data_IF_670475823409
#
_entry.id   IF_670475823409
#
_cell.length_a   1.000
_cell.length_b   1.000
_cell.length_c   1.000
_cell.angle_alpha   90.00
_cell.angle_beta   90.00
_cell.angle_gamma   90.00
#
_symmetry.space_group_name_H-M   'P 1'
#
loop_
_entity.id
_entity.type
_entity.pdbx_description
1 polymer ?
#
# COMPACT_ATOMS: atom_id res chain seq x y z
N UNK A 1 -32.99 -2.12 -9.29
CA UNK A 1 -33.57 -1.57 -8.09
C UNK A 1 -32.40 -1.57 -7.24
N UNK A 2 -31.12 -1.86 -7.17
CA UNK A 2 -29.82 -1.98 -6.54
C UNK A 2 -29.33 0.00 -6.58
N UNK A 3 -29.51 0.35 -7.63
CA UNK A 3 -29.20 1.93 -8.13
C UNK A 3 -29.94 2.51 -6.82
N UNK A 4 -31.23 2.44 -7.30
CA UNK A 4 -32.42 2.68 -7.07
C UNK A 4 -32.28 2.80 -5.00
N UNK A 5 -31.54 1.96 -4.53
CA UNK A 5 -32.12 1.78 -3.00
C UNK A 5 -30.40 2.74 -2.63
N UNK A 6 -29.86 2.74 -3.29
CA UNK A 6 -28.43 3.14 -2.84
C UNK A 6 -28.88 4.92 -2.97
N UNK A 7 -29.23 5.08 -4.46
CA UNK A 7 -29.81 6.70 -4.60
C UNK A 7 -30.61 7.34 -3.77
N UNK A 8 -31.62 6.27 -3.29
CA UNK A 8 -32.36 6.32 -1.52
C UNK A 8 -31.88 6.31 -0.43
N UNK A 9 -30.76 5.79 -0.36
CA UNK A 9 -30.10 6.30 0.85
C UNK A 9 -28.81 7.29 1.14
N UNK A 10 -28.15 7.88 0.06
CA UNK A 10 -27.71 8.70 0.05
C UNK A 10 -28.52 10.02 0.23
N UNK A 11 -29.56 10.05 -0.67
CA UNK A 11 -30.85 11.34 -0.52
C UNK A 11 -31.24 11.25 0.73
N UNK A 12 -31.75 10.48 1.56
CA UNK A 12 -32.19 10.23 2.89
C UNK A 12 -31.43 10.51 3.74
N UNK A 13 -30.35 10.03 4.46
CA UNK A 13 -29.29 10.53 4.98
C UNK A 13 -28.84 11.95 4.66
N UNK A 14 -28.62 12.34 3.54
CA UNK A 14 -27.70 13.71 3.20
C UNK A 14 -26.27 13.44 3.33
N UNK A 15 -25.84 12.38 2.24
CA UNK A 15 -24.56 11.95 2.59
C UNK A 15 -24.34 11.66 1.13
N UNK A 16 -22.62 11.61 0.86
CA UNK A 16 -22.33 11.31 0.01
C UNK A 16 -22.01 9.15 -0.07
N UNK A 17 -22.60 8.82 -0.88
CA UNK A 17 -22.41 7.29 -0.86
C UNK A 17 -21.28 6.46 -1.86
N UNK A 18 -20.63 5.83 -1.60
CA UNK A 18 -19.41 5.29 -2.52
C UNK A 18 -19.87 3.83 -2.28
N UNK A 19 -20.33 2.95 -3.31
CA UNK A 19 -20.54 1.57 -3.09
C UNK A 19 -20.08 0.71 -4.40
N UNK A 20 -19.46 -0.08 -4.29
CA UNK A 20 -19.26 -1.66 -5.60
C UNK A 20 -20.09 -2.33 -5.71
N UNK A 21 -20.35 -2.63 -7.20
CA UNK A 21 -21.09 -3.55 -7.22
C UNK A 21 -20.68 -4.54 -9.41
N UNK A 22 -21.74 -5.34 -9.00
CA UNK A 22 -21.39 -5.92 -10.65
C UNK A 22 -22.51 -5.05 -11.67
N UNK A 23 -22.13 -4.58 -13.12
CA UNK A 23 -22.95 -4.01 -14.02
C UNK A 23 -22.92 -5.19 -15.10
N UNK A 24 -23.94 -5.08 -15.80
CA UNK A 24 -23.95 -5.64 -17.08
C UNK A 24 -24.24 -4.75 -18.06
N UNK A 25 -23.77 -4.94 -18.86
CA UNK A 25 -24.24 -3.49 -20.00
C UNK A 25 -23.89 -4.62 -21.29
N UNK A 26 -24.89 -4.99 -22.24
CA UNK A 26 -25.12 -5.66 -23.28
C UNK A 26 -23.94 -4.86 -24.65
N UNK A 27 -23.76 -5.83 -25.26
CA UNK A 27 -22.91 -4.96 -26.93
C UNK A 27 -23.15 -6.05 -27.97
N UNK A 28 -23.31 -5.65 -29.16
CA UNK A 28 -23.65 -5.92 -30.39
C UNK A 28 -22.72 -6.35 -30.91
N UNK A 29 -23.02 -7.40 -31.85
CA UNK A 29 -22.01 -8.19 -32.36
C UNK A 29 -20.88 -7.50 -33.39
N UNK A 30 -21.18 -6.60 -33.70
CA UNK A 30 -20.23 -5.18 -34.95
C UNK A 30 -19.22 -5.02 -33.57
N UNK A 31 -19.42 -5.14 -32.33
CA UNK A 31 -18.39 -4.49 -31.44
C UNK A 31 -17.83 -5.66 -31.48
N UNK A 32 -16.14 -5.62 -32.00
CA UNK A 32 -15.09 -6.54 -31.93
C UNK A 32 -14.78 -7.01 -30.90
N UNK A 33 -15.01 -6.39 -29.79
CA UNK A 33 -14.45 -6.59 -28.63
C UNK A 33 -15.53 -7.56 -27.88
N UNK A 34 -16.92 -7.07 -28.07
CA UNK A 34 -17.85 -8.27 -27.58
C UNK A 34 -17.50 -9.24 -26.73
N UNK A 35 -18.19 -9.70 -25.64
CA UNK A 35 -17.68 -11.38 -25.31
C UNK A 35 -18.90 -11.79 -25.69
N UNK A 36 -18.43 -13.53 -26.25
CA UNK A 36 -19.06 -14.26 -27.67
C UNK A 36 -20.85 -14.28 -26.75
N UNK A 37 -20.83 -14.58 -25.28
CA UNK A 37 -22.44 -14.47 -24.98
C UNK A 37 -22.80 -12.75 -24.50
N UNK A 38 -22.81 -12.17 -25.46
CA UNK A 38 -23.57 -10.49 -25.82
C UNK A 38 -23.25 -9.91 -24.90
N UNK A 39 -22.56 -9.55 -24.12
CA UNK A 39 -22.91 -8.73 -22.73
C UNK A 39 -21.17 -8.75 -22.18
N UNK A 40 -20.72 -7.66 -21.99
CA UNK A 40 -19.68 -7.11 -20.48
C UNK A 40 -20.03 -7.27 -19.32
N UNK A 41 -19.44 -7.85 -18.40
CA UNK A 41 -19.90 -7.53 -17.07
C UNK A 41 -18.90 -6.84 -16.64
N UNK A 42 -18.92 -6.11 -15.37
CA UNK A 42 -18.06 -5.20 -14.75
C UNK A 42 -17.86 -5.31 -13.32
N UNK A 43 -16.92 -5.12 -12.36
CA UNK A 43 -16.86 -4.93 -11.17
C UNK A 43 -16.61 -3.08 -10.92
N UNK A 44 -17.94 -2.80 -10.77
CA UNK A 44 -17.77 -1.53 -11.00
C UNK A 44 -18.21 -0.79 -9.39
N UNK A 45 -17.58 0.50 -9.58
CA UNK A 45 -18.09 1.83 -8.25
C UNK A 45 -18.85 2.48 -8.91
N UNK A 46 -19.72 2.88 -7.89
CA UNK A 46 -20.67 3.63 -8.14
C UNK A 46 -20.38 4.90 -6.95
N UNK A 47 -20.69 6.57 -7.19
CA UNK A 47 -20.79 7.54 -6.32
C UNK A 47 -22.05 8.16 -6.24
N UNK A 48 -22.82 8.42 -5.07
CA UNK A 48 -23.90 9.23 -4.99
C UNK A 48 -23.80 10.57 -4.37
N UNK A 49 -24.18 11.43 -4.75
CA UNK A 49 -24.33 13.12 -3.99
C UNK A 49 -25.49 12.46 -2.73
N UNK A 50 -25.57 13.78 -2.09
CA UNK A 50 -26.63 14.04 -0.66
C UNK A 50 -27.58 14.08 -1.23
N UNK A 51 -28.01 14.33 -2.72
CA UNK A 51 -29.45 14.77 -3.57
C UNK A 51 -29.57 12.99 -4.00
N UNK A 52 -28.89 12.00 -3.91
CA UNK A 52 -28.98 10.80 -4.46
C UNK A 52 -28.54 10.55 -5.80
N UNK A 53 -28.69 11.96 -6.78
CA UNK A 53 -27.73 11.64 -7.63
C UNK A 53 -26.77 10.69 -8.10
N UNK A 54 -26.16 9.87 -9.18
CA UNK A 54 -25.25 9.16 -9.51
C UNK A 54 -24.26 10.55 -10.04
N UNK A 55 -23.14 10.29 -9.42
CA UNK A 55 -22.38 11.47 -9.86
C UNK A 55 -20.60 10.99 -10.74
N UNK A 56 -20.81 9.58 -10.36
CA UNK A 56 -19.45 9.48 -10.84
C UNK A 56 -20.01 7.40 -10.92
N UNK A 57 -19.13 6.56 -11.77
CA UNK A 57 -18.92 5.23 -12.10
C UNK A 57 -17.45 4.95 -12.35
N UNK A 58 -16.84 3.83 -11.83
CA UNK A 58 -15.89 3.52 -12.70
C UNK A 58 -15.87 1.81 -12.46
N UNK A 59 -15.67 1.09 -13.75
CA UNK A 59 -15.04 -0.11 -13.78
C UNK A 59 -13.57 -0.32 -13.42
N UNK A 60 -13.53 -1.50 -12.69
CA UNK A 60 -12.32 -2.36 -11.87
C UNK A 60 -11.57 -2.36 -13.56
N UNK A 61 -9.59 -1.93 -13.38
CA UNK A 61 -8.98 -1.77 -14.84
C UNK A 61 -8.73 -3.60 -14.36
N UNK A 62 -7.72 -3.68 -13.36
CA UNK A 62 -6.54 -4.68 -13.05
C UNK A 62 -7.67 -5.82 -12.18
N UNK A 63 -8.36 -6.59 -12.77
CA UNK A 63 -8.46 -8.15 -12.32
C UNK A 63 -7.36 -8.80 -11.11
N UNK A 64 -8.02 -9.55 -10.49
CA UNK A 64 -6.95 -10.19 -10.03
C UNK A 64 -7.59 -12.10 -9.76
N UNK A 65 -8.67 -12.29 -9.26
CA UNK A 65 -9.40 -13.64 -9.50
C UNK A 65 -10.97 -13.17 -9.70
N UNK A 66 -11.65 -11.77 -10.53
CA UNK A 66 -12.85 -12.39 -11.13
C UNK A 66 -13.09 -12.65 -12.21
N UNK A 67 -12.57 -13.76 -12.33
CA UNK A 67 -12.68 -14.44 -13.57
C UNK A 67 -14.13 -14.55 -14.67
N UNK A 68 -15.11 -14.03 -13.55
CA UNK A 68 -16.36 -13.88 -13.82
C UNK A 68 -16.52 -12.33 -14.72
N UNK A 69 -15.73 -11.62 -14.55
CA UNK A 69 -15.78 -9.88 -15.07
C UNK A 69 -14.75 -10.08 -16.35
N UNK A 70 -15.35 -9.03 -16.87
CA UNK A 70 -14.33 -8.31 -17.87
C UNK A 70 -13.39 -6.93 -17.55
N UNK A 71 -12.75 -6.83 -18.01
CA UNK A 71 -11.50 -5.88 -17.91
C UNK A 71 -12.42 -4.62 -19.01
N UNK A 72 -12.43 -3.69 -18.29
CA UNK A 72 -12.94 -2.43 -19.59
C UNK A 72 -12.42 -2.37 -21.11
N UNK A 73 -13.02 -1.95 -21.59
CA UNK A 73 -11.60 -1.80 -22.63
C UNK A 73 -10.84 -0.86 -22.97
N UNK A 74 -11.42 0.35 -22.37
CA UNK A 74 -10.41 1.51 -22.01
C UNK A 74 -10.68 1.93 -20.78
N UNK A 75 -9.26 2.60 -20.43
CA UNK A 75 -9.18 2.94 -19.00
C UNK A 75 -9.91 4.05 -18.40
N UNK A 76 -10.81 3.56 -17.56
CA UNK A 76 -11.68 4.57 -16.62
C UNK A 76 -10.88 5.13 -15.88
N UNK A 77 -11.28 7.33 -15.95
CA UNK A 77 -11.02 7.85 -14.99
C UNK A 77 -12.04 8.47 -14.22
N UNK A 78 -12.52 7.86 -13.27
CA UNK A 78 -13.44 8.41 -12.76
C UNK A 78 -13.46 9.55 -11.65
N UNK A 79 -14.19 10.26 -12.02
CA UNK A 79 -13.98 11.90 -10.52
C UNK A 79 -15.64 12.10 -10.44
N UNK A 80 -15.75 12.66 -9.17
CA UNK A 80 -16.54 13.44 -8.51
C UNK A 80 -16.56 14.99 -7.73
N UNK A 81 -16.71 15.43 -7.86
CA UNK A 81 -17.21 16.89 -7.22
C UNK A 81 -17.79 16.56 -5.65
N UNK A 82 -17.03 17.23 -4.46
CA UNK A 82 -17.87 17.48 -3.37
C UNK A 82 -17.38 18.86 -3.21
N UNK A 83 -18.35 19.30 -2.25
CA UNK A 83 -18.46 20.85 -1.89
C UNK A 83 -17.82 21.06 -0.77
N UNK A 84 -17.52 19.98 0.55
CA UNK A 84 -16.70 19.98 1.67
C UNK A 84 -15.46 19.50 1.32
N UNK A 85 -14.71 18.77 0.20
CA UNK A 85 -13.24 18.57 0.12
C UNK A 85 -12.92 18.11 -1.36
N UNK A 86 -13.85 19.55 -2.35
CA UNK A 86 -12.86 19.01 -3.67
C UNK A 86 -13.27 17.77 -4.08
N UNK A 87 -12.33 17.71 -5.36
CA UNK A 87 -12.27 16.47 -6.45
C UNK A 87 -11.77 15.54 -5.65
N UNK A 88 -12.80 14.28 -5.60
CA UNK A 88 -11.99 12.66 -5.39
C UNK A 88 -11.95 11.98 -6.29
N UNK A 89 -11.43 11.21 -6.87
CA UNK A 89 -11.22 10.00 -7.83
C UNK A 89 -11.49 8.69 -6.84
N UNK A 90 -11.50 7.73 -7.95
CA UNK A 90 -12.34 6.25 -7.25
C UNK A 90 -11.14 4.96 -8.30
N UNK A 91 -10.82 4.37 -7.68
CA UNK A 91 -10.24 2.99 -8.20
C UNK A 91 -10.50 1.92 -6.90
N UNK A 92 -10.22 0.69 -7.17
CA UNK A 92 -10.43 -0.30 -6.78
C UNK A 92 -9.50 -1.57 -6.66
N UNK A 93 -9.53 -1.86 -5.15
CA UNK A 93 -8.58 -2.88 -4.74
C UNK A 93 -7.03 -2.94 -5.33
N UNK A 94 -6.79 -4.12 -6.39
CA UNK A 94 -5.76 -4.73 -6.72
C UNK A 94 -5.22 -3.14 -7.89
N UNK A 95 -6.13 -2.17 -8.32
CA UNK A 95 -5.38 -0.81 -9.08
C UNK A 95 -4.58 -0.65 -8.43
N UNK A 96 -4.34 -0.46 -6.86
CA UNK A 96 -3.37 0.52 -6.44
C UNK A 96 -1.98 -0.05 -6.58
N UNK A 97 -1.80 -1.21 -7.47
CA UNK A 97 -0.45 -1.69 -7.66
C UNK A 97 0.19 -1.38 -8.67
N UNK A 98 -0.87 -0.83 -9.50
CA UNK A 98 -0.38 -0.34 -11.33
C UNK A 98 -0.45 1.01 -11.57
N UNK A 99 -0.03 1.37 -12.81
CA UNK A 99 -0.07 2.69 -12.82
C UNK A 99 -1.13 3.52 -13.31
N UNK A 100 -2.02 2.45 -14.32
CA UNK A 100 -3.66 2.77 -14.55
C UNK A 100 -4.10 2.19 -13.72
N UNK A 101 -5.27 2.46 -13.41
CA UNK A 101 -5.61 4.31 -13.56
C UNK A 101 -4.81 4.42 -11.92
N UNK A 102 -4.19 4.26 -11.07
CA UNK A 102 -4.29 4.35 -9.82
C UNK A 102 -3.37 6.00 -9.53
N UNK A 103 -2.31 5.56 -10.32
CA UNK A 103 -0.87 6.58 -10.52
C UNK A 103 -1.28 7.89 -11.31
N UNK A 104 -1.87 7.46 -12.39
CA UNK A 104 -2.26 8.26 -13.63
C UNK A 104 -3.20 9.40 -13.39
N UNK A 105 -4.37 8.96 -12.96
CA UNK A 105 -5.88 9.49 -12.03
C UNK A 105 -5.18 10.12 -11.25
N UNK A 106 -4.12 9.94 -10.25
CA UNK A 106 -3.77 11.15 -9.14
C UNK A 106 -3.05 12.31 -9.64
N UNK A 107 -1.77 11.89 -10.67
CA UNK A 107 -0.87 13.02 -11.37
C UNK A 107 -1.84 13.78 -12.80
N UNK A 108 -2.59 13.41 -13.33
CA UNK A 108 -2.95 13.98 -14.37
C UNK A 108 -4.28 15.17 -13.96
N UNK A 109 -4.98 14.90 -12.69
CA UNK A 109 -5.50 15.17 -12.10
C UNK A 109 -5.34 15.57 -10.67
N UNK A 110 -4.24 16.13 -10.49
CA UNK A 110 -3.83 16.70 -9.09
C UNK A 110 -4.58 16.28 -7.98
N UNK A 111 -5.12 14.80 -8.30
CA UNK A 111 -6.15 14.62 -7.15
C UNK A 111 -5.49 14.56 -5.27
N UNK A 112 -6.62 14.96 -4.16
CA UNK A 112 -5.69 15.11 -3.18
C UNK A 112 -6.81 13.85 -2.17
N UNK A 113 -7.97 13.64 -2.80
CA UNK A 113 -8.69 12.55 -1.98
C UNK A 113 -9.04 11.22 -3.03
N UNK A 114 -8.89 10.32 -2.45
CA UNK A 114 -9.32 9.07 -3.57
C UNK A 114 -10.37 8.31 -2.50
N UNK A 115 -11.46 7.56 -2.97
CA UNK A 115 -11.86 6.95 -2.47
C UNK A 115 -12.13 5.23 -2.71
N UNK A 116 -11.62 4.67 -1.75
CA UNK A 116 -11.09 2.83 -2.24
C UNK A 116 -11.88 2.09 -1.82
N UNK A 117 -12.56 1.47 -2.31
CA UNK A 117 -13.23 0.08 -2.32
C UNK A 117 -12.71 -0.91 -2.20
N UNK A 118 -12.38 -2.04 -1.85
CA UNK A 118 -11.13 -3.02 -1.44
C UNK A 118 -12.03 -4.48 -0.94
N UNK A 119 -11.21 -5.65 -1.40
CA UNK A 119 -11.52 -6.78 -0.87
C UNK A 119 -9.96 -7.92 -1.15
N UNK A 120 -9.41 -6.76 0.12
CA UNK A 120 -7.99 -7.04 -0.09
C UNK A 120 -7.37 -8.41 1.33
N UNK A 121 -7.15 -9.19 0.29
CA UNK A 121 -6.32 -9.73 1.11
C UNK A 121 -5.25 -9.58 1.86
N UNK A 122 -4.77 -9.72 2.86
CA UNK A 122 -3.45 -8.84 3.26
C UNK A 122 -2.45 -10.29 3.34
N UNK A 123 -1.39 -10.08 2.92
CA UNK A 123 -0.33 -10.68 2.67
C UNK A 123 1.43 -10.23 3.36
N UNK A 124 1.47 -11.11 4.35
CA UNK A 124 2.78 -9.97 5.34
C UNK A 124 3.98 -10.79 4.54
N UNK A 125 4.79 -9.22 4.70
CA UNK A 125 5.25 -8.46 5.58
C UNK A 125 5.01 -7.43 4.67
N UNK A 126 4.58 -7.12 3.53
CA UNK A 126 4.66 -5.38 2.77
C UNK A 126 3.41 -5.60 2.02
N UNK A 127 2.36 -6.15 2.21
CA UNK A 127 1.10 -6.16 1.37
C UNK A 127 -0.13 -6.37 2.51
N UNK A 128 -0.03 -5.96 3.73
CA UNK A 128 -1.11 -6.04 4.14
C UNK A 128 -1.59 -4.44 4.08
N UNK A 129 -3.12 -4.47 3.99
CA UNK A 129 -4.05 -3.76 3.84
C UNK A 129 -3.83 -2.22 4.39
N UNK A 130 -3.76 -2.01 5.45
CA UNK A 130 -3.95 -1.11 6.30
C UNK A 130 -2.08 0.00 5.91
N UNK A 131 -1.33 -1.37 5.66
CA UNK A 131 0.05 -0.82 5.84
C UNK A 131 0.63 -0.45 4.28
N UNK A 132 0.13 -0.84 3.72
CA UNK A 132 0.32 -0.53 2.22
C UNK A 132 -0.71 1.05 1.87
N UNK A 133 -2.43 0.50 2.19
CA UNK A 133 -2.94 1.80 1.41
C UNK A 133 -2.12 2.89 2.16
N UNK A 134 -1.72 3.12 3.73
CA UNK A 134 -1.13 4.24 4.11
C UNK A 134 0.11 4.48 3.15
N UNK A 135 1.16 3.77 3.41
CA UNK A 135 2.22 4.53 2.57
C UNK A 135 1.96 4.84 1.25
N UNK A 136 1.53 4.41 0.26
CA UNK A 136 0.40 4.95 -0.46
C UNK A 136 -0.10 6.15 -0.86
N UNK A 137 -0.78 6.40 0.42
CA UNK A 137 -1.42 7.99 0.77
C UNK A 137 -0.34 8.62 0.70
N UNK A 138 0.75 8.61 1.73
CA UNK A 138 1.88 9.23 2.21
C UNK A 138 3.00 9.71 0.78
N UNK A 139 3.08 8.41 0.43
CA UNK A 139 3.84 8.58 -1.32
C UNK A 139 3.21 9.62 -1.85
N UNK A 140 1.69 9.59 -2.34
CA UNK A 140 1.54 10.52 -3.10
C UNK A 140 0.68 11.82 -2.35
N UNK A 141 1.09 12.50 -1.53
CA UNK A 141 0.51 13.31 -0.43
C UNK A 141 -0.98 13.52 -0.57
N UNK A 142 -1.95 12.27 -0.52
CA UNK A 142 -3.16 12.18 -0.68
C UNK A 142 -3.80 11.50 0.67
N UNK A 143 -5.30 12.03 0.81
CA UNK A 143 -5.93 11.32 1.41
C UNK A 143 -6.59 10.03 0.80
N UNK A 144 -6.80 8.68 1.27
CA UNK A 144 -7.90 7.67 1.27
C UNK A 144 -8.55 7.18 2.05
N UNK A 145 -9.82 6.76 1.44
CA UNK A 145 -10.99 6.34 2.00
C UNK A 145 -11.00 4.90 1.84
N UNK A 146 -10.43 3.95 2.65
CA UNK A 146 -10.69 2.41 2.51
C UNK A 146 -11.64 1.97 3.27
N UNK A 147 -12.23 1.37 2.40
CA UNK A 147 -13.75 0.27 3.10
C UNK A 147 -13.15 -1.05 2.33
N UNK A 148 -12.45 -2.27 3.06
CA UNK A 148 -12.28 -3.41 3.25
C UNK A 148 -13.56 -4.42 3.87
N UNK A 149 -13.30 -5.46 3.26
CA UNK A 149 -14.13 -6.71 3.27
C UNK A 149 -13.67 -7.22 4.78
N UNK A 150 -14.57 -7.65 5.85
CA UNK A 150 -14.23 -8.39 6.93
C UNK A 150 -14.48 -9.58 6.54
N UNK A 151 -13.39 -10.47 6.23
CA UNK A 151 -13.43 -11.80 6.28
C UNK A 151 -12.23 -12.75 6.56
N UNK A 152 -12.11 -12.85 7.72
CA UNK A 152 -10.94 -13.39 8.37
C UNK A 152 -10.17 -14.65 7.65
N UNK A 153 -11.27 -15.37 7.94
CA UNK A 153 -11.14 -16.24 7.02
C UNK A 153 -10.20 -16.64 5.72
N UNK A 154 -10.64 -15.42 5.28
CA UNK A 154 -10.01 -15.22 3.94
C UNK A 154 -8.81 -14.37 3.66
N UNK A 155 -8.14 -14.16 5.14
CA UNK A 155 -6.88 -13.09 5.30
C UNK A 155 -7.81 -11.17 5.18
N UNK A 156 -9.00 -11.24 4.78
CA UNK A 156 -9.62 -9.83 4.73
C UNK A 156 -10.09 -9.21 5.62
N UNK A 157 -9.26 -8.31 6.44
CA UNK A 157 -9.58 -7.11 6.87
C UNK A 157 -8.61 -6.25 6.89
N UNK A 158 -8.47 -4.90 7.44
CA UNK A 158 -7.90 -3.36 7.49
C UNK A 158 -8.61 -2.39 6.46
N UNK A 159 -9.81 -1.51 7.49
CA UNK A 159 -9.90 -0.90 6.75
C UNK A 159 -9.24 0.60 7.04
N UNK A 160 -9.46 1.32 6.67
CA UNK A 160 -9.06 2.96 7.24
C UNK A 160 -9.16 4.02 6.59
N UNK A 161 -9.18 4.99 7.53
CA UNK A 161 -8.97 6.78 6.58
C UNK A 161 -7.60 6.94 7.22
N UNK A 162 -6.84 7.17 5.71
CA UNK A 162 -5.59 7.56 5.63
C UNK A 162 -5.38 8.92 5.02
N UNK A 163 -4.53 9.82 5.93
CA UNK A 163 -3.98 10.90 5.65
C UNK A 163 -2.60 10.79 5.41
N UNK A 164 -1.34 11.62 4.71
CA UNK A 164 0.02 11.78 4.70
C UNK A 164 0.10 11.42 5.67
N UNK A 165 -0.26 12.10 6.89
CA UNK A 165 0.77 11.72 8.41
C UNK A 165 -0.02 11.73 9.47
N UNK A 166 -1.36 10.98 9.18
CA UNK A 166 -2.26 10.36 10.20
C UNK A 166 -3.39 9.35 9.49
N UNK A 167 -3.28 8.22 10.62
CA UNK A 167 -4.38 7.32 10.10
C UNK A 167 -5.54 6.71 11.23
N UNK A 168 -6.42 6.80 10.62
CA UNK A 168 -7.65 5.43 11.38
C UNK A 168 -7.90 4.12 11.31
N UNK A 169 -7.65 3.10 11.80
CA UNK A 169 -7.63 1.90 11.24
C UNK A 169 -8.49 1.10 12.14
N UNK A 170 -9.32 0.10 10.94
CA UNK A 170 -9.68 -0.91 11.54
C UNK A 170 -8.89 -2.23 11.36
N UNK A 171 -8.23 -3.56 11.84
CA UNK A 171 -7.79 -4.33 11.56
C UNK A 171 -7.97 -5.36 12.66
N UNK A 172 -8.46 -6.23 12.15
CA UNK A 172 -9.14 -7.63 13.27
C UNK A 172 -9.53 -8.82 12.73
N UNK A 173 -8.31 -10.31 13.01
CA UNK A 173 -8.34 -11.15 12.78
C UNK A 173 -9.46 -12.63 13.25
N UNK A 174 -9.83 -11.91 14.57
CA UNK A 174 -10.40 -12.78 15.48
C UNK A 174 -12.16 -12.59 15.32
N UNK A 175 -12.57 -11.56 14.85
CA UNK A 175 -14.24 -11.26 15.08
C UNK A 175 -14.45 -11.40 13.93
N UNK A 176 -15.94 -11.49 13.37
CA UNK A 176 -16.87 -11.72 12.04
C UNK A 176 -17.62 -10.25 12.08
N UNK A 177 -17.57 -9.34 12.79
CA UNK A 177 -18.37 -8.16 12.75
C UNK A 177 -17.66 -7.21 12.13
N UNK A 178 -18.48 -6.30 11.38
CA UNK A 178 -18.18 -4.71 10.41
C UNK A 178 -17.61 -4.03 11.78
N UNK A 179 -16.97 -3.09 11.11
CA UNK A 179 -16.81 -2.00 11.67
C UNK A 179 -16.96 -0.83 11.29
N UNK A 180 -17.38 0.83 11.49
CA UNK A 180 -17.53 2.15 11.21
C UNK A 180 -16.33 3.00 11.54
N UNK A 181 -16.27 3.32 10.54
CA UNK A 181 -14.55 3.95 11.34
C UNK A 181 -14.96 5.81 11.03
N UNK A 182 -15.03 6.39 11.90
CA UNK A 182 -15.40 8.29 11.69
C UNK A 182 -14.24 8.89 12.10
N UNK A 183 -13.62 10.08 11.43
CA UNK A 183 -12.57 10.52 11.90
C UNK A 183 -13.51 12.12 10.74
N UNK A 184 -12.98 13.42 11.55
CA UNK A 184 -12.48 14.44 10.94
C UNK A 184 -10.74 14.28 10.13
N UNK A 185 -10.56 14.97 8.99
CA UNK A 185 -9.62 15.09 8.28
C UNK A 185 -9.37 15.84 7.38
N UNK A 186 -7.93 16.65 7.38
CA UNK A 186 -8.01 17.80 6.90
C UNK A 186 -8.21 17.51 5.00
N UNK A 187 -9.07 18.83 4.41
CA UNK A 187 -8.69 18.72 3.09
C UNK A 187 -7.89 19.11 2.63
N UNK A 188 -6.80 18.55 1.99
CA UNK A 188 -5.57 18.53 1.69
C UNK A 188 -5.66 19.80 0.23
N UNK A 189 -5.41 20.66 0.32
CA UNK A 189 -5.27 21.65 -1.11
C UNK A 189 -4.05 21.63 -1.52
N UNK A 190 -3.41 22.47 -2.89
CA UNK A 190 -2.80 22.56 -3.13
C UNK A 190 -1.85 23.83 -2.44
N UNK A 191 -0.63 23.43 -2.18
CA UNK A 191 -0.15 24.25 -1.01
C UNK A 191 1.02 23.99 0.08
N UNK A 192 1.32 23.25 0.37
CA UNK A 192 2.06 22.51 0.79
C UNK A 192 3.61 21.91 0.48
N UNK A 193 4.40 22.41 0.40
CA UNK A 193 5.74 22.66 -0.23
C UNK A 193 6.34 22.56 1.37
N UNK A 194 7.07 21.09 1.40
CA UNK A 194 7.87 20.62 2.87
C UNK A 194 9.55 21.12 2.06
N UNK A 195 9.89 22.48 3.03
CA UNK A 195 11.48 22.68 3.06
C UNK A 195 11.60 22.05 4.35
N UNK A 196 13.02 21.24 3.76
CA UNK A 196 14.07 21.20 4.83
C UNK A 196 15.13 21.41 4.62
N UNK A 197 15.50 21.13 6.16
CA UNK A 197 17.00 21.40 6.36
C UNK A 197 18.02 20.81 6.43
N UNK A 198 19.38 21.40 6.34
CA UNK A 198 21.03 20.24 5.92
C UNK A 198 21.45 19.88 7.29
N UNK A 199 21.22 18.69 7.88
CA UNK A 199 22.31 17.90 8.57
C UNK A 199 23.33 16.78 8.18
N UNK A 200 24.21 16.24 8.57
CA UNK A 200 25.37 15.36 7.55
C UNK A 200 25.37 14.77 8.59
N UNK A 201 25.81 13.35 7.62
CA UNK A 201 26.52 12.13 8.65
C UNK A 201 27.14 11.10 7.73
N UNK A 202 28.87 11.21 7.51
CA UNK A 202 30.05 10.60 6.73
C UNK A 202 29.46 9.24 7.12
N UNK A 203 29.73 8.21 6.01
CA UNK A 203 29.91 6.94 5.79
C UNK A 203 31.43 6.51 5.98
N UNK A 204 31.71 5.48 6.88
CA UNK A 204 32.81 4.59 7.01
C UNK A 204 32.99 3.29 6.84
N UNK A 205 33.75 2.42 6.84
CA UNK A 205 34.15 1.50 5.70
C UNK A 205 33.99 -0.02 6.69
N UNK A 206 33.72 -1.05 6.16
CA UNK A 206 33.18 -2.13 6.17
C UNK A 206 33.98 -2.86 7.66
N UNK A 207 33.46 -3.61 8.73
CA UNK A 207 33.63 -4.85 9.43
C UNK A 207 33.12 -6.05 8.56
N UNK A 208 33.72 -7.22 9.32
CA UNK A 208 33.47 -8.15 8.69
C UNK A 208 32.11 -8.38 8.44
N UNK A 209 31.93 -8.85 7.21
CA UNK A 209 30.21 -9.40 7.22
C UNK A 209 29.52 -10.33 6.97
N UNK A 210 28.38 -10.12 8.12
CA UNK A 210 27.23 -11.21 8.38
C UNK A 210 27.49 -11.82 6.71
N UNK A 211 27.18 -13.33 7.26
CA UNK A 211 26.95 -14.09 6.30
C UNK A 211 25.49 -13.58 5.24
N UNK A 212 25.51 -13.71 3.78
CA UNK A 212 24.23 -13.43 3.17
C UNK A 212 23.59 -14.78 3.23
N UNK A 213 21.93 -14.52 2.97
CA UNK A 213 21.31 -15.51 2.96
C UNK A 213 20.19 -15.68 1.63
N UNK A 214 19.66 -16.08 1.33
CA UNK A 214 18.70 -16.16 0.56
C UNK A 214 17.19 -16.88 1.28
N UNK A 215 16.11 -16.29 1.02
CA UNK A 215 14.56 -16.82 1.85
C UNK A 215 13.47 -15.93 0.49
N UNK A 216 12.63 -16.73 0.41
CA UNK A 216 11.28 -16.38 0.40
C UNK A 216 10.21 -15.15 1.04
N UNK A 217 9.97 -14.09 0.13
CA UNK A 217 9.11 -13.14 1.35
C UNK A 217 8.12 -12.61 -0.12
N UNK A 218 7.01 -12.73 0.23
CA UNK A 218 5.85 -12.86 -1.15
C UNK A 218 5.97 -13.51 -1.93
N UNK A 219 7.08 -14.74 -2.14
CA UNK A 219 6.96 -15.37 -3.45
C UNK A 219 8.45 -15.04 -3.86
N UNK A 220 8.98 -14.16 -4.06
CA UNK A 220 9.98 -13.46 -4.30
C UNK A 220 11.76 -13.86 -3.59
N UNK A 221 12.14 -14.37 -4.44
CA UNK A 221 13.46 -14.57 -3.63
C UNK A 221 14.37 -13.47 -3.33
N UNK A 222 14.52 -12.98 -1.77
CA UNK A 222 15.11 -12.32 -1.47
C UNK A 222 16.69 -12.67 -1.34
N UNK A 223 17.41 -11.52 -1.17
CA UNK A 223 18.60 -11.80 -0.56
C UNK A 223 18.91 -10.71 0.81
N UNK A 224 18.98 -11.52 1.67
CA UNK A 224 19.39 -10.55 2.98
C UNK A 224 21.02 -10.87 3.64
N UNK A 225 20.92 -10.31 4.78
CA UNK A 225 21.82 -9.93 5.90
C UNK A 225 21.78 -10.00 6.95
N UNK A 226 21.64 -11.31 7.94
CA UNK A 226 20.85 -10.73 9.22
C UNK A 226 21.64 -9.21 9.96
N UNK A 227 20.78 -8.98 11.06
CA UNK A 227 20.93 -7.50 12.20
C UNK A 227 21.17 -8.69 13.10
N UNK A 228 22.52 -8.08 13.86
CA UNK A 228 23.09 -8.69 15.06
C UNK A 228 23.53 -7.82 15.57
N UNK A 229 23.49 -8.07 17.11
CA UNK A 229 24.32 -7.34 18.16
C UNK A 229 22.86 -5.78 18.35
N UNK A 230 23.64 -4.94 19.19
CA UNK A 230 22.67 -4.05 19.46
C UNK A 230 22.87 -2.98 18.39
N UNK A 231 23.80 -2.62 17.79
CA UNK A 231 23.59 -1.38 16.67
C UNK A 231 24.78 -2.42 15.49
N UNK A 232 24.29 -1.65 14.37
CA UNK A 232 25.45 -1.74 13.12
C UNK A 232 25.32 -1.29 12.12
N UNK A 233 25.85 -0.86 11.16
CA UNK A 233 26.08 -0.63 9.57
C UNK A 233 25.73 -2.10 8.68
N UNK A 234 24.57 -2.02 8.13
CA UNK A 234 24.99 -2.77 6.41
C UNK A 234 23.85 -2.45 5.38
N UNK A 235 25.04 -3.78 4.53
CA UNK A 235 24.38 -3.15 3.24
C UNK A 235 24.22 -4.05 2.46
N UNK A 236 23.11 -4.41 1.70
CA UNK A 236 22.74 -6.05 0.62
C UNK A 236 22.33 -5.04 -0.42
N UNK A 237 22.68 -6.08 -1.86
CA UNK A 237 22.64 -5.32 -2.89
C UNK A 237 22.07 -6.09 -3.86
N UNK A 238 21.29 -6.87 -4.55
CA UNK A 238 20.67 -7.63 -5.47
C UNK A 238 20.60 -6.69 -6.75
N UNK A 239 21.13 -7.18 -8.00
CA UNK A 239 20.93 -6.64 -9.32
C UNK A 239 21.18 -5.25 -9.31
N UNK A 240 20.48 -4.08 -9.53
CA UNK A 240 21.15 -2.99 -9.55
C UNK A 240 20.81 -1.72 -8.57
N UNK A 241 19.75 -2.81 -6.97
CA UNK A 241 19.41 -2.07 -5.78
C UNK A 241 20.66 -2.75 -4.70
N UNK A 242 20.78 -1.84 -3.92
CA UNK A 242 21.59 -1.75 -2.71
C UNK A 242 21.06 -0.98 -2.05
N UNK A 243 20.61 -1.86 -0.53
CA UNK A 243 19.77 -1.22 0.63
C UNK A 243 20.89 -1.06 1.50
N UNK A 244 20.92 -0.05 2.21
CA UNK A 244 21.69 0.22 3.48
C UNK A 244 20.53 0.18 4.74
N UNK A 245 21.23 0.29 5.98
CA UNK A 245 20.58 0.42 6.94
C UNK A 245 21.38 0.54 8.54
N UNK A 246 21.43 1.20 9.01
CA UNK A 246 21.63 2.07 10.20
C UNK A 246 21.18 1.91 11.19
N UNK A 247 21.02 0.79 12.36
CA UNK A 247 20.04 0.22 13.14
C UNK A 247 20.84 0.51 14.68
N UNK A 248 20.34 0.83 15.60
CA UNK A 248 20.19 0.59 17.03
C UNK A 248 18.69 0.05 17.93
N UNK A 249 18.85 -1.31 18.42
CA UNK A 249 18.11 -1.85 19.26
C UNK A 249 18.07 -1.27 20.48
N UNK A 250 17.20 -1.03 21.42
CA UNK A 250 17.35 -0.37 22.47
C UNK A 250 17.41 -1.86 23.42
N UNK A 251 17.37 -2.65 23.35
CA UNK A 251 17.38 -4.43 23.82
C UNK A 251 18.05 -5.09 23.32
N UNK A 252 18.41 -6.13 23.86
CA UNK A 252 18.54 -7.39 22.35
C UNK A 252 17.41 -8.05 23.08
N UNK A 253 16.58 -8.94 22.14
CA UNK A 253 15.90 -9.78 22.07
C UNK A 253 16.19 -10.90 21.41
N UNK A 254 15.68 -11.87 21.66
CA UNK A 254 15.98 -13.49 20.96
C UNK A 254 15.23 -13.34 19.55
N UNK A 255 14.30 -12.41 19.33
CA UNK A 255 14.05 -12.22 17.86
C UNK A 255 15.04 -11.87 16.74
N UNK A 256 15.36 -12.62 16.04
CA UNK A 256 15.38 -12.82 14.37
C UNK A 256 15.37 -11.73 13.52
N UNK A 257 15.62 -10.81 12.79
CA UNK A 257 15.83 -9.66 11.90
C UNK A 257 16.38 -9.77 10.79
N UNK A 258 16.27 -9.43 9.56
CA UNK A 258 16.95 -9.45 8.90
C UNK A 258 17.17 -7.92 7.63
N UNK A 259 17.80 -7.01 7.16
CA UNK A 259 17.88 -6.69 6.20
C UNK A 259 17.85 -7.51 4.59
N UNK A 260 16.48 -7.18 3.91
CA UNK A 260 16.17 -7.57 2.58
C UNK A 260 16.42 -7.32 1.59
N UNK A 261 16.98 -7.31 0.20
CA UNK A 261 16.97 -6.77 -0.81
C UNK A 261 15.94 -7.60 -2.57
N UNK A 262 15.29 -6.96 -3.10
CA UNK A 262 15.01 -7.70 -4.18
C UNK A 262 14.43 -6.43 -5.36
N UNK A 263 15.18 -6.80 -6.50
CA UNK A 263 15.08 -5.60 -7.51
C UNK A 263 14.56 -6.78 -8.66
N UNK A 264 13.05 -7.38 -8.76
CA UNK A 264 12.92 -8.34 -9.95
C UNK A 264 11.35 -7.97 -10.21
N UNK A 265 10.70 -8.95 -11.73
CA UNK A 265 9.78 -8.98 -11.97
C UNK A 265 9.01 -10.03 -10.79
N UNK A 266 8.08 -9.74 -9.80
CA UNK A 266 6.94 -10.48 -9.03
C UNK A 266 5.90 -11.14 -10.31
N UNK A 267 5.90 -12.41 -9.67
CA UNK A 267 4.89 -13.42 -10.88
C UNK A 267 3.56 -13.87 -10.44
N UNK A 268 3.69 -14.04 -9.10
CA UNK A 268 2.44 -15.29 -8.34
C UNK A 268 1.39 -14.06 -8.12
N UNK A 269 0.31 -14.80 -8.53
CA UNK A 269 -1.27 -13.66 -8.44
C UNK A 269 -1.10 -12.25 -8.90
N UNK A 270 -0.11 -11.89 -9.68
CA UNK A 270 0.31 -10.52 -10.63
C UNK A 270 1.45 -10.41 -11.02
N UNK A 271 1.54 -9.92 -12.41
CA UNK A 271 3.03 -9.58 -12.56
C UNK A 271 3.35 -8.15 -12.89
N UNK A 272 4.28 -7.78 -12.07
CA UNK A 272 4.70 -6.29 -11.98
C UNK A 272 6.14 -6.29 -11.08
N UNK A 273 7.07 -5.19 -11.58
CA UNK A 273 8.35 -5.01 -11.04
C UNK A 273 8.62 -4.52 -9.90
N UNK A 274 9.07 -4.91 -9.14
CA UNK A 274 9.68 -4.70 -7.59
C UNK A 274 10.80 -4.33 -7.26
N UNK A 275 11.30 -2.73 -6.51
CA UNK A 275 12.79 -2.44 -5.94
C UNK A 275 11.99 -2.24 -4.66
N UNK A 276 12.88 -3.37 -3.68
CA UNK A 276 12.29 -3.64 -2.44
C UNK A 276 13.53 -3.41 -1.63
N UNK A 277 13.63 -2.63 -0.66
CA UNK A 277 14.58 -2.87 0.62
C UNK A 277 13.81 -3.20 1.93
N UNK A 278 13.98 -4.01 2.91
CA UNK A 278 13.05 -4.23 3.95
C UNK A 278 14.14 -4.45 4.88
N UNK A 279 13.42 -4.01 6.00
CA UNK A 279 14.04 -4.42 7.64
C UNK A 279 12.70 -5.49 7.96
N UNK A 280 12.89 -6.65 8.45
CA UNK A 280 11.89 -7.65 8.98
C UNK A 280 12.11 -8.28 9.92
N UNK A 281 11.63 -8.61 10.79
CA UNK A 281 11.33 -9.56 11.59
C UNK A 281 10.99 -10.70 10.91
N UNK A 282 11.98 -11.77 11.44
CA UNK A 282 11.69 -13.32 10.81
C UNK A 282 10.90 -13.74 11.60
N UNK A 283 10.23 -15.23 11.30
CA UNK A 283 9.42 -15.82 11.78
C UNK A 283 9.58 -16.99 12.87
N UNK A 284 10.95 -17.07 12.62
CA UNK A 284 12.00 -17.37 14.37
C UNK A 284 13.38 -17.75 14.10
N UNK A 285 13.48 -18.50 14.38
CA UNK A 285 15.36 -18.16 14.59
C UNK A 285 16.18 -18.92 13.55
N UNK A 286 15.16 -19.53 12.50
CA UNK A 286 16.26 -19.56 11.21
C UNK A 286 16.08 -18.45 9.98
N UNK A 287 16.85 -18.18 9.26
CA UNK A 287 17.02 -17.66 8.43
C UNK A 287 16.28 -17.89 7.15
N UNK A 288 15.63 -19.24 7.15
CA UNK A 288 14.71 -19.49 6.11
C UNK A 288 13.23 -18.99 6.77
N UNK A 289 13.31 -18.20 7.61
CA UNK A 289 11.84 -18.33 8.15
C UNK A 289 11.76 -16.24 8.22
N UNK A 290 12.89 -15.76 7.53
CA UNK A 290 12.73 -14.09 7.38
C UNK A 290 12.04 -13.98 5.79
N UNK A 291 10.89 -13.46 5.89
CA UNK A 291 9.96 -12.99 4.45
C UNK A 291 8.34 -13.95 5.03
N UNK A 292 8.51 -14.65 6.43
CA UNK A 292 7.05 -15.17 6.71
C UNK A 292 5.98 -14.56 7.73
N UNK A 293 5.02 -14.99 7.29
CA UNK A 293 3.93 -13.75 8.09
C UNK A 293 4.14 -14.09 9.74
N UNK A 294 4.60 -12.50 10.20
CA UNK A 294 4.19 -12.35 11.57
C UNK A 294 3.64 -11.54 11.88
N UNK A 295 3.06 -11.58 12.89
CA UNK A 295 2.07 -10.41 13.24
C UNK A 295 2.47 -9.64 14.96
N UNK A 296 3.22 -10.18 15.49
CA UNK A 296 4.06 -9.87 17.34
C UNK A 296 5.54 -9.88 16.93
N UNK A 297 5.92 -8.84 17.83
CA UNK A 297 7.39 -8.44 17.94
C UNK A 297 7.50 -7.78 19.25
N UNK A 298 8.64 -7.96 19.85
CA UNK A 298 9.21 -7.08 21.24
C UNK A 298 9.66 -6.33 20.83
N UNK A 299 11.08 -5.95 19.79
CA UNK A 299 12.46 -5.26 19.72
C UNK A 299 11.89 -3.99 19.27
N UNK A 300 11.83 -3.19 20.06
CA UNK A 300 12.45 -1.79 19.79
C UNK A 300 13.93 -1.41 19.02
N UNK A 301 13.42 -0.98 17.60
CA UNK A 301 14.84 -0.70 16.85
C UNK A 301 14.61 0.14 16.55
N UNK A 302 15.97 1.88 17.01
CA UNK A 302 15.57 2.79 15.79
C UNK A 302 16.16 2.54 14.63
N UNK A 303 16.11 3.23 13.12
CA UNK A 303 16.82 3.18 12.27
C UNK A 303 16.82 4.05 11.32
N UNK A 304 17.94 4.21 10.23
CA UNK A 304 17.46 4.82 9.03
C UNK A 304 17.72 4.32 7.67
N UNK A 305 17.29 4.03 7.40
CA UNK A 305 16.82 2.69 6.03
C UNK A 305 16.74 3.23 4.68
N UNK A 306 18.32 3.09 3.82
CA UNK A 306 17.89 3.88 2.26
C UNK A 306 17.97 3.04 0.85
N UNK A 307 17.93 3.50 0.07
CA UNK A 307 18.33 2.58 -1.51
C UNK A 307 18.49 4.01 -2.32
N UNK A 308 19.26 2.87 -3.55
CA UNK A 308 19.59 3.65 -4.86
C UNK A 308 18.34 3.40 -5.47
N UNK A 309 17.12 3.79 -5.42
CA UNK A 309 16.18 3.10 -5.91
C UNK A 309 16.04 3.94 -7.27
N UNK A 310 15.61 3.13 -8.47
CA UNK A 310 15.83 3.62 -9.91
C UNK A 310 14.38 3.98 -10.09
N UNK A 311 13.18 4.22 -9.69
CA UNK A 311 11.86 4.49 -9.81
C UNK A 311 11.31 5.88 -8.69
N UNK A 312 10.95 6.49 -8.98
CA UNK A 312 10.06 7.88 -7.64
C UNK A 312 8.92 7.10 -7.11
N UNK A 313 8.55 5.93 -7.70
CA UNK A 313 7.52 5.86 -6.80
C UNK A 313 7.63 4.74 -5.64
N UNK A 314 7.85 5.71 -4.68
CA UNK A 314 8.44 4.52 -3.32
C UNK A 314 7.39 4.43 -2.06
N UNK A 315 7.08 3.41 -2.10
CA UNK A 315 5.92 3.67 -0.90
C UNK A 315 6.54 3.40 0.38
N UNK A 316 6.51 3.84 1.33
CA UNK A 316 7.62 3.91 2.67
C UNK A 316 6.46 3.09 3.68
N UNK A 317 6.60 1.43 3.90
CA UNK A 317 6.32 1.00 4.73
C UNK A 317 6.92 0.57 6.32
N UNK A 318 5.95 0.52 6.95
CA UNK A 318 6.41 1.21 8.70
C UNK A 318 5.22 0.16 9.48
N UNK A 319 5.04 -1.12 10.11
CA UNK A 319 4.17 -2.03 10.75
C UNK A 319 4.81 -2.16 12.08
N UNK A 320 4.53 -1.98 13.30
CA UNK A 320 4.32 -2.58 14.74
C UNK A 320 4.14 -3.62 14.86
N UNK A 321 4.37 -4.24 15.96
CA UNK A 321 3.35 -5.45 17.02
C UNK A 321 1.79 -5.32 16.48
N UNK A 322 1.08 -6.15 16.71
CA UNK A 322 -0.40 -6.33 16.08
C UNK A 322 -0.97 -5.76 14.71
N UNK A 323 -0.12 -5.67 13.91
CA UNK A 323 -0.56 -5.04 12.55
C UNK A 323 -0.65 -3.81 12.81
N UNK A 324 -0.37 -3.08 13.70
CA UNK A 324 -0.83 -1.05 14.13
C UNK A 324 0.87 -0.34 13.58
N UNK A 325 0.06 0.35 12.71
CA UNK A 325 0.62 1.86 11.79
C UNK A 325 1.68 2.16 12.79
N UNK A 326 2.78 3.04 12.15
CA UNK A 326 3.35 4.18 12.52
C UNK A 326 4.16 5.15 11.31
N UNK A 327 4.19 5.95 11.35
CA UNK A 327 5.07 6.99 10.89
C UNK A 327 6.93 7.03 10.74
N UNK A 328 7.26 7.30 9.69
CA UNK A 328 8.82 7.56 9.55
C UNK A 328 9.08 9.13 10.10
N UNK A 329 9.89 9.60 10.94
CA UNK A 329 10.31 10.80 11.55
C UNK A 329 10.51 11.17 10.49
N UNK A 330 11.40 11.20 9.04
CA UNK A 330 12.03 11.58 8.26
C UNK A 330 12.51 10.65 7.29
N UNK A 331 11.46 11.50 5.76
CA UNK A 331 11.86 10.07 4.47
C UNK A 331 11.71 11.53 3.65
N UNK A 332 12.71 10.76 2.03
CA UNK A 332 13.19 11.66 1.07
C UNK A 332 13.89 11.35 0.08
N UNK A 333 14.34 11.89 -0.82
CA UNK A 333 15.23 11.66 -1.08
C UNK A 333 16.60 12.72 -1.00
N UNK A 334 18.05 11.93 -0.98
CA UNK A 334 19.22 12.80 -0.61
C UNK A 334 20.09 11.81 -1.38
N UNK A 335 21.45 12.69 -2.33
CA UNK A 335 22.66 12.12 -2.95
C UNK A 335 21.49 10.77 -3.79
N UNK A 336 20.70 10.55 -4.07
CA UNK A 336 20.12 9.84 -5.53
C UNK A 336 19.56 8.43 -4.86
N UNK A 337 19.89 8.30 -3.16
CA UNK A 337 18.95 7.72 -2.34
C UNK A 337 17.54 8.56 -2.07
N UNK A 338 16.62 6.96 -1.66
CA UNK A 338 15.38 7.49 -1.04
C UNK A 338 15.89 6.98 0.37
N UNK A 339 15.28 7.62 1.83
CA UNK A 339 15.65 7.00 2.71
C UNK A 339 14.46 6.87 3.38
N UNK A 340 14.26 6.56 4.81
CA UNK A 340 13.37 6.53 5.84
C UNK A 340 14.43 6.44 7.14
N UNK A 341 13.60 7.42 8.06
CA UNK A 341 14.19 6.84 9.52
C UNK A 341 13.03 7.25 10.46
N UNK A 342 13.25 6.30 11.78
CA UNK A 342 12.59 6.34 12.96
C UNK A 342 13.55 6.38 14.29
N UNK A 343 13.37 7.32 14.99
CA UNK A 343 13.97 7.01 16.40
C UNK A 343 12.97 6.99 17.80
N UNK A 344 13.27 6.19 18.74
CA UNK A 344 12.57 6.12 20.03
C UNK A 344 11.49 5.30 20.06
N UNK A 345 11.47 4.06 18.58
CA UNK A 345 10.42 3.14 18.69
C UNK A 345 9.67 2.83 19.81
N UNK A 346 8.63 2.73 20.27
CA UNK A 346 7.61 2.58 21.29
C UNK A 346 6.73 1.72 21.13
N UNK A 347 6.85 0.55 20.16
CA UNK A 347 5.95 -0.82 19.61
C UNK A 347 7.13 -1.65 18.81
N UNK A 348 7.07 -2.76 19.03
CA UNK A 348 7.93 -4.37 18.43
C UNK A 348 7.47 -3.57 16.78
N UNK A 349 8.95 -3.75 16.26
CA UNK A 349 9.40 -3.41 14.68
C UNK A 349 8.85 -4.86 13.82
N UNK A 350 7.48 -4.73 13.23
CA UNK A 350 7.30 -6.20 12.53
C UNK A 350 8.17 -5.31 10.83
N UNK A 351 7.72 -4.76 10.41
CA UNK A 351 8.56 -4.38 8.97
C UNK A 351 8.97 -2.69 8.71
N UNK A 352 9.75 -2.29 8.38
CA UNK A 352 10.62 -1.55 7.64
C UNK A 352 10.48 -1.16 6.41
N UNK A 353 10.02 -0.51 5.53
CA UNK A 353 10.57 -1.53 4.13
C UNK A 353 10.62 -0.17 3.13
N UNK A 354 11.03 0.25 2.59
CA UNK A 354 10.21 0.95 0.85
C UNK A 354 10.49 0.17 -0.26
N UNK A 355 9.12 0.31 -0.77
CA UNK A 355 8.68 -0.79 -1.61
C UNK A 355 8.54 0.08 -3.17
N UNK A 356 8.96 -0.21 -4.25
CA UNK A 356 9.41 0.42 -4.99
C UNK A 356 8.54 0.35 -6.53
N UNK A 357 7.85 0.60 -7.11
CA UNK A 357 7.43 0.31 -8.09
C UNK A 357 7.53 0.45 -9.34
N UNK A 358 8.45 -0.50 -10.20
CA UNK A 358 9.21 0.41 -11.60
C UNK A 358 7.73 0.11 -12.70
N UNK A 359 7.21 0.46 -12.77
CA UNK A 359 6.35 0.54 -13.98
C UNK A 359 5.95 0.40 -14.99
N UNK A 360 7.59 0.73 -15.40
CA UNK A 360 8.79 0.89 -17.06
C UNK A 360 8.64 -0.54 -17.54
N UNK A 361 8.93 -1.20 -15.87
CA UNK A 361 9.32 -2.69 -16.23
C UNK A 361 8.56 -3.71 -16.25
N UNK A 362 7.02 -3.30 -15.41
CA UNK A 362 5.98 -4.29 -15.65
C UNK A 362 5.50 -5.65 -17.10
#
# INVERSE_FOLDING_TARGET
>A
QVLQRLSCMALKNKIFLVANLGTKQPCEHTDPRCPSDGRYQFNTNVAFNDDGMLVATYRKHNLYFEYALDTPPEVDYALFDTPFAGKFGMFTCFDILFFEPAVNLIKQYNLKQVVYPAAWMNQLPLLSAVEFQQAFATAFNINILAANIHHPTLGMTGSGIYTPVKSFIYHNMESYGGKLIVAEIPVITTGYETNWEKTLGRVSEKGNEPPLFFAEMMYDNFTFIPVWGEKGELQVCANTLCCYLNYQRAVLTDELYALGVFDGLHTVHGTYYVQACALVKCGGLSFSTCGQEVTDAAALIDFQLWGNMSTPYIFPLLLTSGITLDFADYMGWKNNHYFMSKNRTSSGLLTAALYGRWYEKD
#
